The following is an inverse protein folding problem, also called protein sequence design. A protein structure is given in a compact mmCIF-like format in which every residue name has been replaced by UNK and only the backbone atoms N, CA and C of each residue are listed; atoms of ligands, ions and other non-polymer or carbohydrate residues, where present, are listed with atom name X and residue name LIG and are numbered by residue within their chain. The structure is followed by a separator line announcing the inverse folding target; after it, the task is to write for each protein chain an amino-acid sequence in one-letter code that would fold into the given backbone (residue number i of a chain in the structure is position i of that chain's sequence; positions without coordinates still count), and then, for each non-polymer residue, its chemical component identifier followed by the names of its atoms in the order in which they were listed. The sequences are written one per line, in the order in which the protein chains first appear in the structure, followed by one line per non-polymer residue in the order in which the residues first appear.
data_IF_006920926102
#
_entry.id   IF_006920926102
#
_cell.length_a   1.000
_cell.length_b   1.000
_cell.length_c   1.000
_cell.angle_alpha   90.00
_cell.angle_beta   90.00
_cell.angle_gamma   90.00
#
_symmetry.space_group_name_H-M   'P 1'
#
loop_
_entity.id
_entity.type
_entity.pdbx_description
1 polymer ?
#
# COMPACT_ATOMS: atom_id res chain seq x y z
N UNK A 1 -28.26 11.13 -24.56
CA UNK A 1 -28.31 10.30 -23.35
C UNK A 1 -27.34 10.14 -22.78
N UNK A 2 -25.71 9.91 -23.58
CA UNK A 2 -24.87 9.08 -23.52
C UNK A 2 -23.87 10.62 -22.37
N UNK A 3 -23.85 11.42 -22.57
CA UNK A 3 -23.27 12.81 -22.08
C UNK A 3 -23.68 12.14 -20.57
N UNK A 4 -24.99 11.77 -20.29
CA UNK A 4 -25.38 11.45 -18.43
C UNK A 4 -24.67 10.13 -18.52
N UNK A 5 -24.41 9.36 -19.30
CA UNK A 5 -23.67 7.90 -18.93
C UNK A 5 -22.69 7.76 -18.54
N UNK A 6 -21.73 8.80 -19.09
CA UNK A 6 -20.26 9.15 -19.42
C UNK A 6 -19.78 10.09 -18.14
N UNK A 7 -20.51 10.87 -17.23
CA UNK A 7 -20.71 11.24 -16.54
C UNK A 7 -21.00 10.28 -14.93
N UNK A 8 -21.77 9.64 -15.23
CA UNK A 8 -22.07 8.73 -14.50
C UNK A 8 -21.28 7.57 -14.33
N UNK A 9 -20.12 7.24 -15.30
CA UNK A 9 -19.47 6.41 -15.56
C UNK A 9 -18.11 6.67 -14.76
N UNK A 10 -17.80 7.97 -15.25
CA UNK A 10 -16.41 8.71 -14.37
C UNK A 10 -16.35 8.69 -13.07
N UNK A 11 -17.90 8.98 -12.42
CA UNK A 11 -18.22 9.23 -11.38
C UNK A 11 -18.01 8.27 -10.47
N UNK A 12 -18.48 6.90 -10.75
CA UNK A 12 -18.06 5.30 -10.55
C UNK A 12 -16.60 4.64 -10.71
N UNK A 13 -16.20 5.20 -11.24
CA UNK A 13 -14.80 5.22 -11.43
C UNK A 13 -13.86 5.91 -10.67
N UNK A 14 -14.30 6.79 -10.37
CA UNK A 14 -13.69 7.51 -9.35
C UNK A 14 -14.03 7.91 -8.21
N UNK A 15 -14.99 7.01 -7.35
CA UNK A 15 -15.49 6.74 -5.97
C UNK A 15 -15.94 5.87 -5.72
N UNK A 16 -15.86 4.95 -6.64
CA UNK A 16 -16.20 3.09 -5.77
C UNK A 16 -17.54 2.75 -7.17
N UNK A 17 -18.19 1.96 -7.22
CA UNK A 17 -19.01 1.04 -8.05
C UNK A 17 -19.90 1.06 -7.42
N UNK A 18 -20.17 1.30 -5.59
CA UNK A 18 -21.15 1.28 -5.04
C UNK A 18 -21.47 2.80 -4.51
N UNK A 19 -21.01 3.70 -5.27
CA UNK A 19 -21.62 5.02 -5.06
C UNK A 19 -22.64 5.57 -5.16
N UNK A 20 -23.65 5.93 -4.08
CA UNK A 20 -24.50 6.12 -4.64
C UNK A 20 -24.93 7.95 -4.18
N UNK A 21 -23.67 9.02 -5.02
CA UNK A 21 -23.99 10.52 -4.41
C UNK A 21 -24.83 10.88 -5.15
N UNK A 22 -24.54 12.14 -5.64
CA UNK A 22 -25.17 12.96 -6.88
C UNK A 22 -24.40 13.34 -8.02
N UNK A 23 -24.15 13.30 -9.22
CA UNK A 23 -23.93 13.95 -10.15
C UNK A 23 -24.86 14.82 -10.89
N UNK A 24 -23.75 16.29 -11.60
CA UNK A 24 -24.51 16.76 -12.59
C UNK A 24 -24.76 16.96 -13.55
N UNK A 25 -26.06 17.30 -14.23
CA UNK A 25 -26.51 16.54 -15.13
C UNK A 25 -25.77 17.66 -16.37
N UNK A 26 -25.47 17.01 -17.36
CA UNK A 26 -24.59 17.35 -18.31
C UNK A 26 -25.36 18.86 -19.35
N UNK A 27 -25.01 18.91 -20.08
CA UNK A 27 -26.13 19.82 -20.68
C UNK A 27 -26.60 18.63 -21.97
N UNK A 28 -27.58 18.36 -21.97
CA UNK A 28 -28.48 17.54 -22.65
C UNK A 28 -29.75 17.78 -23.58
N UNK A 29 -29.75 17.59 -24.68
CA UNK A 29 -30.65 17.78 -25.48
C UNK A 29 -32.23 17.97 -24.70
N UNK A 30 -33.34 17.83 -26.00
CA UNK A 30 -34.65 17.61 -25.52
C UNK A 30 -35.00 16.47 -25.15
N UNK A 31 -34.81 15.38 -26.44
CA UNK A 31 -34.73 14.33 -25.91
C UNK A 31 -34.65 13.57 -25.03
N UNK A 32 -33.13 13.29 -24.46
CA UNK A 32 -32.49 13.27 -23.45
C UNK A 32 -33.10 13.69 -21.96
N UNK A 33 -33.36 14.51 -21.87
CA UNK A 33 -34.22 15.29 -21.26
C UNK A 33 -35.42 14.77 -20.57
N UNK A 34 -36.23 14.75 -21.83
CA UNK A 34 -37.64 13.88 -21.69
C UNK A 34 -37.27 12.13 -21.16
N UNK A 35 -36.19 11.90 -21.74
CA UNK A 35 -35.74 10.02 -21.71
C UNK A 35 -35.23 10.23 -20.18
N UNK A 36 -34.80 10.93 -19.73
CA UNK A 36 -34.36 11.38 -18.03
C UNK A 36 -35.63 11.66 -17.35
N UNK A 37 -36.38 12.19 -17.64
CA UNK A 37 -37.71 12.69 -17.18
C UNK A 37 -38.58 11.36 -17.10
N UNK A 38 -38.66 10.77 -18.30
CA UNK A 38 -39.72 9.38 -18.43
C UNK A 38 -39.46 8.21 -17.09
N UNK A 39 -37.92 8.22 -16.77
CA UNK A 39 -37.02 7.39 -16.18
C UNK A 39 -37.39 7.43 -14.55
N UNK A 40 -37.08 8.99 -14.24
CA UNK A 40 -36.95 9.38 -13.15
C UNK A 40 -38.73 9.41 -12.68
N UNK A 41 -39.53 9.68 -13.52
CA UNK A 41 -41.20 9.92 -12.61
C UNK A 41 -40.81 11.02 -12.72
N UNK A 42 -39.67 12.32 -13.03
CA UNK A 42 -39.87 13.32 -12.34
C UNK A 42 -39.00 14.69 -13.26
N UNK A 43 -39.19 15.51 -13.50
CA UNK A 43 -38.42 16.71 -14.55
C UNK A 43 -36.96 16.38 -13.43
N UNK A 44 -36.16 16.41 -14.69
CA UNK A 44 -34.89 16.49 -13.72
C UNK A 44 -33.95 17.47 -13.02
N UNK A 45 -33.44 17.64 -12.29
CA UNK A 45 -32.69 18.80 -11.88
C UNK A 45 -31.62 18.92 -12.64
N UNK A 46 -30.89 20.52 -11.88
CA UNK A 46 -29.25 20.19 -11.73
C UNK A 46 -28.54 19.05 -11.77
N UNK A 47 -28.89 18.23 -10.73
CA UNK A 47 -28.27 16.80 -10.12
C UNK A 47 -29.44 15.59 -9.97
N UNK A 48 -28.65 14.68 -10.38
CA UNK A 48 -29.15 13.27 -10.57
C UNK A 48 -28.68 12.27 -9.58
N UNK A 49 -29.07 12.03 -8.60
CA UNK A 49 -29.27 10.97 -7.38
C UNK A 49 -28.93 9.29 -8.17
N UNK A 50 -27.53 9.00 -7.94
CA UNK A 50 -27.67 7.87 -8.43
C UNK A 50 -28.02 6.37 -7.98
N UNK A 51 -28.84 6.59 -6.43
CA UNK A 51 -29.62 5.75 -6.32
C UNK A 51 -30.91 5.80 -6.96
N UNK A 52 -31.95 6.95 -6.81
CA UNK A 52 -32.86 7.29 -7.64
C UNK A 52 -32.87 6.64 -9.06
N UNK A 53 -31.45 7.12 -9.95
CA UNK A 53 -31.43 6.60 -11.21
C UNK A 53 -31.28 5.03 -10.78
N UNK A 54 -30.31 4.59 -10.53
CA UNK A 54 -30.31 2.85 -10.28
C UNK A 54 -32.09 2.38 -9.98
N UNK A 55 -32.66 2.43 -8.92
CA UNK A 55 -33.60 1.82 -9.15
C UNK A 55 -34.72 2.34 -10.47
N UNK A 56 -34.66 3.44 -10.75
CA UNK A 56 -35.21 3.42 -12.32
C UNK A 56 -34.89 2.58 -13.27
N UNK A 57 -33.56 1.90 -13.15
CA UNK A 57 -32.76 0.96 -14.47
C UNK A 57 -33.54 -0.47 -14.02
N UNK A 58 -33.55 -0.40 -12.92
CA UNK A 58 -33.37 -1.86 -12.25
C UNK A 58 -34.83 -2.21 -12.44
N UNK A 59 -36.07 -1.56 -11.95
CA UNK A 59 -37.31 -1.54 -12.02
C UNK A 59 -37.61 -1.72 -13.53
N UNK A 60 -36.74 -1.16 -14.40
CA UNK A 60 -37.15 -1.19 -15.79
C UNK A 60 -36.45 -2.66 -16.53
N UNK A 61 -35.52 -3.45 -15.22
CA UNK A 61 -34.98 -4.40 -16.28
C UNK A 61 -33.59 -4.40 -16.81
N UNK A 62 -33.16 -2.42 -16.81
CA UNK A 62 -31.31 -2.73 -17.45
C UNK A 62 -30.86 -3.71 -16.89
N UNK A 63 -31.06 -3.32 -15.88
CA UNK A 63 -29.75 -4.59 -14.85
C UNK A 63 -29.93 -4.75 -13.77
N UNK A 64 -29.34 -5.22 -13.10
CA UNK A 64 -29.29 -5.43 -11.70
C UNK A 64 -28.75 -4.55 -10.80
N UNK A 65 -27.94 -3.55 -11.21
CA UNK A 65 -27.42 -2.55 -10.13
C UNK A 65 -27.39 -1.87 -11.36
N UNK A 66 -26.35 -0.39 -10.70
CA UNK A 66 -26.16 0.68 -11.44
C UNK A 66 -24.87 0.07 -12.65
N UNK A 67 -24.27 -0.39 -12.26
CA UNK A 67 -22.79 -0.62 -12.93
C UNK A 67 -23.18 -1.67 -14.58
N UNK A 68 -24.12 -2.68 -13.72
CA UNK A 68 -24.68 -3.73 -14.68
C UNK A 68 -25.33 -2.97 -15.81
N UNK A 69 -26.42 -1.65 -15.07
CA UNK A 69 -27.30 -1.08 -16.23
C UNK A 69 -26.58 -0.43 -17.22
N UNK A 70 -24.96 0.13 -16.80
CA UNK A 70 -24.65 1.15 -17.57
C UNK A 70 -23.75 -0.17 -18.53
N UNK A 71 -23.30 -0.86 -18.44
CA UNK A 71 -22.54 -2.31 -19.08
C UNK A 71 -23.82 -2.20 -20.00
N UNK A 72 -24.87 -2.44 -19.88
CA UNK A 72 -26.00 -2.83 -20.54
C UNK A 72 -26.37 -1.68 -21.70
N UNK A 73 -26.06 -0.62 -21.53
CA UNK A 73 -26.51 0.49 -22.46
C UNK A 73 -25.21 0.96 -22.83
N UNK A 74 -23.66 -0.18 -22.92
CA UNK A 74 -22.64 0.55 -23.70
C UNK A 74 -21.51 1.48 -22.53
N UNK A 75 -21.57 1.18 -21.94
CA UNK A 75 -21.32 2.28 -21.10
C UNK A 75 -20.20 1.88 -19.79
N UNK A 76 -19.68 0.62 -19.80
CA UNK A 76 -19.28 -0.36 -18.93
C UNK A 76 -18.19 0.48 -17.77
N UNK A 77 -18.01 -0.18 -16.61
CA UNK A 77 -17.01 0.79 -15.85
C UNK A 77 -16.28 0.10 -15.33
N UNK A 78 -15.03 0.30 -15.54
CA UNK A 78 -13.98 0.02 -14.71
C UNK A 78 -13.74 0.30 -13.53
N UNK A 79 -13.51 -0.83 -12.63
CA UNK A 79 -12.71 -0.77 -10.93
C UNK A 79 -11.70 -0.38 -10.77
N UNK A 80 -10.57 -0.36 -11.97
CA UNK A 80 -9.08 -0.74 -12.02
C UNK A 80 -8.52 0.78 -11.67
N UNK A 81 -9.41 1.83 -11.65
CA UNK A 81 -8.72 3.31 -11.52
C UNK A 81 -8.75 3.10 -9.92
N UNK A 82 -9.73 2.66 -9.57
CA UNK A 82 -10.30 3.16 -8.16
C UNK A 82 -9.57 2.36 -7.15
N UNK A 83 -9.10 0.48 -7.81
CA UNK A 83 -8.21 -0.17 -7.36
C UNK A 83 -6.75 0.34 -7.04
N UNK A 84 -6.24 1.41 -8.42
CA UNK A 84 -5.03 1.77 -8.26
C UNK A 84 -5.10 2.97 -7.13
N UNK A 85 -6.26 3.56 -7.34
CA UNK A 85 -5.74 4.65 -5.83
C UNK A 85 -6.06 4.16 -4.71
N UNK A 86 -6.43 3.54 -4.38
CA UNK A 86 -6.55 2.71 -2.75
C UNK A 86 -5.05 2.17 -2.77
N UNK A 87 -4.46 1.68 -3.93
CA UNK A 87 -2.84 0.50 -3.42
C UNK A 87 -2.20 2.05 -3.52
N UNK A 88 -1.97 2.93 -3.86
CA UNK A 88 -1.29 4.34 -3.83
C UNK A 88 -1.14 4.57 -2.66
N UNK A 89 -2.49 4.84 -1.94
CA UNK A 89 -2.83 5.23 -0.44
C UNK A 89 -2.60 4.74 0.67
N UNK A 90 -2.75 3.29 0.22
CA UNK A 90 -2.15 2.32 1.20
C UNK A 90 -0.38 2.80 0.91
N UNK A 91 0.34 2.39 0.27
CA UNK A 91 1.67 2.44 -0.68
C UNK A 91 2.32 3.69 0.09
N UNK A 92 1.81 4.90 0.47
CA UNK A 92 2.00 6.23 0.96
C UNK A 92 2.04 6.29 2.33
N UNK A 93 0.70 5.53 3.08
CA UNK A 93 0.57 4.97 4.87
C UNK A 93 1.55 4.53 4.95
N UNK A 94 1.87 3.02 4.19
CA UNK A 94 2.86 2.62 4.58
C UNK A 94 4.73 3.37 4.69
N UNK A 95 4.40 3.85 3.39
CA UNK A 95 5.95 4.94 3.89
C UNK A 95 6.05 5.59 4.77
N UNK A 96 5.21 6.38 4.81
CA UNK A 96 5.10 7.50 6.03
C UNK A 96 5.43 6.84 7.40
N UNK A 97 4.55 4.88 8.07
CA UNK A 97 4.80 5.00 9.13
C UNK A 97 6.46 4.31 9.20
N UNK A 98 6.69 3.77 7.87
CA UNK A 98 8.01 3.42 7.84
C UNK A 98 9.04 4.89 8.14
N UNK A 99 8.65 5.85 7.89
CA UNK A 99 9.21 6.92 8.00
C UNK A 99 9.53 7.38 9.35
N UNK A 100 8.32 8.00 9.97
CA UNK A 100 7.57 8.21 11.32
C UNK A 100 8.79 7.22 12.21
N UNK A 101 8.92 5.94 11.97
CA UNK A 101 9.42 5.04 12.94
C UNK A 101 11.22 5.22 12.99
N UNK A 102 11.50 5.35 11.91
CA UNK A 102 12.94 5.28 11.54
C UNK A 102 13.05 7.00 12.08
N UNK A 103 12.27 7.75 12.37
CA UNK A 103 12.75 9.10 12.80
C UNK A 103 12.87 8.85 14.27
N UNK A 104 12.52 8.00 15.15
CA UNK A 104 12.74 7.30 16.26
C UNK A 104 14.22 6.96 16.42
N UNK A 105 14.86 6.78 15.58
CA UNK A 105 16.22 6.26 15.74
C UNK A 105 17.47 7.24 16.28
N UNK A 106 17.85 7.40 17.30
CA UNK A 106 19.30 7.96 17.19
C UNK A 106 20.02 8.54 15.93
N UNK A 107 20.84 7.63 15.31
CA UNK A 107 21.62 7.54 14.52
C UNK A 107 20.82 8.19 13.27
N UNK A 108 21.82 9.41 12.88
CA UNK A 108 21.99 9.86 11.66
C UNK A 108 21.36 9.57 10.21
N UNK A 109 22.02 8.30 9.82
CA UNK A 109 21.85 8.06 8.83
C UNK A 109 20.06 7.21 8.55
N UNK A 110 19.33 6.52 9.74
CA UNK A 110 17.96 6.09 9.60
C UNK A 110 17.03 6.66 8.23
N UNK A 111 17.64 8.05 8.52
CA UNK A 111 16.04 8.71 7.30
C UNK A 111 16.51 8.29 5.96
N UNK A 112 18.27 8.16 5.71
CA UNK A 112 18.91 7.89 4.38
C UNK A 112 18.39 6.13 4.22
N UNK A 113 18.61 5.87 5.08
CA UNK A 113 18.25 4.36 5.09
C UNK A 113 16.87 3.77 5.09
N UNK A 114 16.19 4.27 5.34
CA UNK A 114 14.54 3.88 5.09
C UNK A 114 14.41 4.34 4.21
N UNK A 115 14.89 5.58 3.40
CA UNK A 115 14.46 5.94 2.09
C UNK A 115 15.24 5.01 1.07
N UNK A 116 15.90 4.61 1.40
CA UNK A 116 16.50 3.63 0.85
C UNK A 116 16.11 2.01 0.54
N UNK A 117 15.43 1.57 1.89
CA UNK A 117 14.64 0.46 1.43
C UNK A 117 13.79 0.56 0.74
N UNK A 118 12.91 1.64 1.27
CA UNK A 118 11.68 2.09 0.58
C UNK A 118 12.23 1.84 -1.33
N UNK A 119 12.82 2.37 -1.52
CA UNK A 119 13.91 2.83 -3.09
C UNK A 119 13.72 1.21 -3.93
N UNK A 120 14.31 0.26 -2.82
CA UNK A 120 14.50 -1.39 -3.18
C UNK A 120 13.33 -1.85 -3.09
N UNK A 121 11.80 -1.20 -3.10
CA UNK A 121 10.68 -1.76 -2.95
C UNK A 121 10.46 -3.12 -1.94
N UNK A 122 11.54 -2.95 -0.53
CA UNK A 122 11.21 -3.77 0.22
C UNK A 122 9.69 -3.53 0.97
N UNK A 123 9.18 -2.39 1.21
CA UNK A 123 7.73 -1.99 1.78
C UNK A 123 6.92 -2.26 0.44
N UNK A 124 7.05 -3.03 -0.44
CA UNK A 124 6.27 -3.26 -1.48
C UNK A 124 5.09 -4.09 -1.03
N UNK A 125 3.38 -4.01 -1.20
CA UNK A 125 2.59 -4.62 -0.73
C UNK A 125 2.44 -4.98 0.17
N UNK A 126 2.89 -3.71 1.16
CA UNK A 126 2.94 -3.62 2.98
C UNK A 126 1.84 -2.44 3.22
N UNK A 127 1.40 -2.83 4.53
CA UNK A 127 0.57 -1.94 5.05
C UNK A 127 0.76 -0.79 6.22
N UNK A 128 0.69 -0.23 6.42
CA UNK A 128 1.18 0.69 7.55
C UNK A 128 1.64 -0.12 9.05
N UNK A 129 1.11 -0.73 9.48
CA UNK A 129 1.37 -1.33 10.64
C UNK A 129 2.60 -2.69 10.01
N UNK A 130 2.12 -3.65 8.99
CA UNK A 130 3.52 -4.51 8.22
C UNK A 130 4.57 -3.16 7.80
N UNK A 131 4.58 -2.20 7.92
CA UNK A 131 6.29 -1.03 7.24
C UNK A 131 6.49 -0.53 8.66
N UNK A 132 5.61 -0.23 10.04
CA UNK A 132 6.31 0.01 10.97
C UNK A 132 7.16 -1.06 11.65
N UNK A 133 6.19 -2.59 11.64
CA UNK A 133 6.88 -3.71 12.40
C UNK A 133 8.63 -4.04 11.90
N UNK A 134 8.21 -3.53 10.49
CA UNK A 134 9.53 -3.63 9.68
C UNK A 134 10.64 -3.33 10.33
N UNK A 135 10.32 -1.85 10.32
CA UNK A 135 11.58 -0.73 10.91
C UNK A 135 11.54 -1.48 12.02
N UNK A 136 10.84 -1.39 13.23
CA UNK A 136 10.73 -2.04 14.43
C UNK A 136 11.76 -3.51 14.57
N UNK A 137 11.27 -3.98 13.69
CA UNK A 137 12.00 -5.48 13.86
C UNK A 137 13.73 -5.58 13.51
N UNK A 138 13.48 -4.19 12.81
CA UNK A 138 15.48 -4.17 12.21
C UNK A 138 16.20 -3.17 13.15
N UNK A 139 15.62 -2.07 14.33
CA UNK A 139 15.91 -1.54 15.25
C UNK A 139 15.90 -2.89 16.56
N UNK A 140 14.93 -3.79 16.84
CA UNK A 140 15.50 -4.80 17.78
C UNK A 140 16.54 -5.80 17.53
N UNK A 141 17.13 -6.09 15.79
CA UNK A 141 17.85 -6.64 15.65
C UNK A 141 19.49 -6.09 15.71
N UNK A 142 19.00 -4.77 15.24
CA UNK A 142 20.72 -3.70 15.57
C UNK A 142 21.13 -3.85 17.38
N UNK A 143 20.18 -3.77 18.15
CA UNK A 143 19.85 -3.14 19.49
C UNK A 143 20.49 -4.76 20.14
N UNK A 144 20.02 -5.66 19.60
CA UNK A 144 20.86 -7.40 20.44
C UNK A 144 22.57 -7.09 19.54
N UNK A 145 22.35 -6.84 18.51
CA UNK A 145 23.98 -6.86 17.95
C UNK A 145 25.13 -5.89 19.09
N UNK A 146 24.15 -5.11 18.98
CA UNK A 146 24.72 -3.73 20.19
C UNK A 146 25.24 -4.32 21.40
N UNK A 147 24.26 -4.98 22.32
CA UNK A 147 24.15 -5.63 23.54
C UNK A 147 25.01 -6.52 23.73
N UNK A 148 25.50 -7.90 22.57
CA UNK A 148 26.10 -8.80 21.98
C UNK A 148 27.92 -8.05 22.33
N UNK A 149 27.67 -7.24 21.28
CA UNK A 149 29.25 -6.86 21.31
C UNK A 149 29.62 -5.65 21.72
N UNK A 150 28.85 -5.32 23.20
CA UNK A 150 29.51 -5.10 24.37
C UNK A 150 29.25 -5.41 25.43
N UNK A 151 28.84 -6.23 25.77
CA UNK A 151 29.26 -7.63 26.33
C UNK A 151 30.51 -7.76 26.67
N UNK A 152 30.68 -7.56 28.56
CA UNK A 152 31.87 -8.17 29.50
C UNK A 152 32.36 -9.75 28.98
N UNK A 153 32.75 -9.95 28.09
CA UNK A 153 33.36 -11.21 28.45
C UNK A 153 33.32 -11.90 26.36
N UNK A 154 34.44 -11.58 26.20
CA UNK A 154 34.87 -11.74 24.96
C UNK A 154 33.84 -12.53 23.83
N UNK A 155 33.01 -12.10 23.34
CA UNK A 155 32.34 -12.53 22.71
C UNK A 155 32.02 -13.50 21.63
N UNK A 156 31.70 -14.45 21.53
CA UNK A 156 32.07 -15.72 20.27
C UNK A 156 30.92 -15.16 19.30
N UNK A 157 30.92 -15.06 18.01
CA UNK A 157 30.33 -14.42 17.03
C UNK A 157 28.97 -14.80 17.49
N UNK A 158 27.76 -14.32 16.88
CA UNK A 158 26.32 -14.58 16.97
C UNK A 158 25.92 -15.27 16.06
N UNK A 159 25.33 -16.56 15.74
CA UNK A 159 24.60 -16.51 14.16
C UNK A 159 23.81 -15.73 14.11
N UNK A 160 23.48 -15.75 12.84
CA UNK A 160 22.29 -14.76 12.45
C UNK A 160 20.90 -16.14 12.53
N UNK A 161 21.01 -17.06 12.58
CA UNK A 161 19.96 -18.45 13.24
C UNK A 161 19.39 -17.84 14.76
N UNK A 162 20.58 -17.96 15.60
CA UNK A 162 20.19 -17.74 17.06
C UNK A 162 19.63 -16.49 17.43
N UNK A 163 20.64 -15.04 16.58
CA UNK A 163 19.55 -13.69 16.13
C UNK A 163 18.47 -14.16 16.20
N UNK A 164 17.57 -14.66 14.84
CA UNK A 164 16.45 -14.37 14.75
C UNK A 164 15.71 -14.88 15.37
N UNK A 165 16.11 -16.21 15.67
CA UNK A 165 15.00 -17.02 16.87
C UNK A 165 14.73 -15.95 18.48
N UNK A 166 15.96 -15.25 19.09
CA UNK A 166 16.04 -14.64 20.24
C UNK A 166 15.49 -13.21 20.16
N UNK A 167 15.43 -12.69 19.01
CA UNK A 167 15.02 -11.45 19.03
C UNK A 167 13.23 -11.67 18.12
N UNK A 168 13.26 -12.43 17.10
CA UNK A 168 12.03 -12.58 16.44
C UNK A 168 11.29 -13.52 16.82
N UNK A 169 11.52 -14.42 17.83
CA UNK A 169 11.03 -15.43 17.86
C UNK A 169 11.06 -16.66 16.21
N UNK A 170 11.35 -16.24 15.28
CA UNK A 170 11.74 -17.17 14.56
C UNK A 170 12.90 -17.26 13.87
N UNK A 171 13.81 -18.17 13.77
CA UNK A 171 14.86 -18.52 13.21
C UNK A 171 14.96 -17.83 11.92
N UNK A 172 13.86 -17.84 10.46
CA UNK A 172 14.29 -17.97 9.61
C UNK A 172 13.98 -16.52 8.82
N UNK A 173 13.53 -15.83 9.75
CA UNK A 173 13.42 -14.20 9.64
C UNK A 173 14.70 -13.50 8.90
N UNK A 174 15.12 -13.62 9.26
CA UNK A 174 17.14 -13.64 8.63
C UNK A 174 17.66 -14.26 7.76
N UNK A 175 17.01 -15.30 6.88
CA UNK A 175 17.13 -16.10 5.90
C UNK A 175 17.46 -15.31 4.83
N UNK A 176 18.67 -15.39 4.12
CA UNK A 176 18.39 -15.08 2.58
C UNK A 176 17.62 -14.67 1.80
N UNK A 177 17.59 -13.45 1.48
CA UNK A 177 16.32 -13.03 0.37
C UNK A 177 14.98 -12.57 1.21
N UNK A 178 15.12 -12.95 2.46
CA UNK A 178 14.06 -12.02 3.36
C UNK A 178 14.03 -10.44 3.36
N UNK A 179 13.05 -10.29 3.29
CA UNK A 179 13.20 -8.58 3.17
C UNK A 179 13.52 -8.00 4.73
N UNK A 180 13.04 -9.10 5.72
CA UNK A 180 14.01 -8.21 7.12
C UNK A 180 15.27 -8.19 6.74
N UNK A 181 16.02 -9.74 6.31
CA UNK A 181 17.43 -9.45 6.20
C UNK A 181 18.00 -8.47 5.19
N UNK A 182 17.40 -8.35 3.98
CA UNK A 182 17.79 -7.25 3.08
C UNK A 182 17.93 -5.96 3.75
N UNK A 183 16.69 -5.92 4.88
CA UNK A 183 16.70 -4.56 5.43
C UNK A 183 17.47 -4.31 6.79
N UNK A 184 18.05 -4.86 7.41
CA UNK A 184 19.12 -5.10 8.30
C UNK A 184 20.32 -4.94 7.70
N UNK A 185 20.79 -6.02 6.41
CA UNK A 185 21.59 -5.89 5.91
C UNK A 185 22.38 -4.21 5.43
N UNK A 186 21.55 -3.37 4.81
CA UNK A 186 21.74 -2.13 4.30
C UNK A 186 21.97 -1.06 5.79
N UNK A 187 20.90 -1.23 6.71
CA UNK A 187 21.22 -0.70 7.87
C UNK A 187 22.64 -1.13 8.62
N UNK A 188 23.15 -1.99 8.55
CA UNK A 188 24.54 -2.25 8.96
C UNK A 188 25.47 -2.04 7.92
N UNK A 189 25.10 -1.69 6.49
CA UNK A 189 25.93 -1.07 5.12
C UNK A 189 25.84 0.56 5.92
N UNK A 190 24.82 0.88 6.50
CA UNK A 190 25.07 2.53 6.45
C UNK A 190 25.94 2.83 8.09
N UNK A 191 25.72 1.54 8.92
CA UNK A 191 26.49 1.88 9.87
C UNK A 191 27.75 2.10 9.59
N UNK A 192 28.18 0.65 8.65
CA UNK A 192 29.50 0.47 8.79
C UNK A 192 30.47 1.40 7.59
N UNK A 193 29.57 2.09 6.86
CA UNK A 193 30.40 2.55 5.37
C UNK A 193 30.05 1.48 4.94
N UNK A 194 31.33 2.59 3.50
CA UNK A 194 31.18 1.47 2.14
C UNK A 194 32.13 0.36 2.75
N UNK A 195 31.54 -1.27 2.63
CA UNK A 195 31.85 -2.49 2.58
C UNK A 195 31.88 -3.44 1.39
N UNK A 196 33.17 -4.17 1.35
CA UNK A 196 33.67 -4.56 0.41
C UNK A 196 32.47 -5.97 -0.41
N UNK A 197 32.16 -6.50 0.64
CA UNK A 197 31.00 -7.37 -0.20
C UNK A 197 29.45 -7.49 1.16
N UNK A 198 28.62 -8.48 0.48
CA UNK A 198 27.36 -8.68 1.45
C UNK A 198 27.47 -9.53 2.55
N UNK A 199 28.48 -10.43 2.51
CA UNK A 199 28.74 -11.50 3.99
C UNK A 199 29.98 -10.84 4.97
N UNK A 200 30.75 -9.67 4.20
CA UNK A 200 31.40 -9.43 5.32
C UNK A 200 30.44 -7.79 6.12
N UNK A 201 29.44 -7.47 5.24
CA UNK A 201 29.11 -7.00 6.23
C UNK A 201 28.12 -6.80 8.12
N UNK A 202 27.95 -8.34 7.91
CA UNK A 202 27.03 -9.35 9.05
C UNK A 202 28.61 -9.55 9.87
N UNK A 203 29.51 -10.14 9.14
CA UNK A 203 30.55 -10.65 10.01
C UNK A 203 32.01 -9.23 10.34
N UNK A 204 31.33 -7.93 10.15
CA UNK A 204 32.15 -6.64 10.65
C UNK A 204 30.90 -6.28 11.60
N UNK A 205 29.93 -7.08 11.89
CA UNK A 205 29.30 -6.30 12.46
C UNK A 205 28.97 -7.31 13.87
N UNK A 206 30.07 -8.70 13.80
CA UNK A 206 30.04 -9.47 14.86
C UNK A 206 28.73 -10.66 14.60
N UNK A 207 28.31 -11.04 13.64
CA UNK A 207 27.30 -11.48 13.51
C UNK A 207 28.32 -12.72 12.48
N UNK A 208 27.67 -14.17 12.16
CA UNK A 208 27.95 -14.81 11.29
C UNK A 208 27.31 -15.52 10.66
N UNK A 209 26.95 -15.69 9.31
CA UNK A 209 26.13 -15.99 8.12
C UNK A 209 26.76 -17.71 8.79
N UNK A 210 25.83 -18.31 8.99
CA UNK A 210 25.13 -19.67 8.71
C UNK A 210 25.30 -19.91 7.63
N UNK A 211 26.36 -20.47 6.67
CA UNK A 211 26.20 -21.68 5.37
C UNK A 211 26.94 -20.74 4.16
N UNK A 212 28.01 -21.02 3.50
CA UNK A 212 28.39 -22.12 2.69
C UNK A 212 28.91 -22.79 3.78
#
# INVERSE_FOLDING_TARGET
MDALWAVVRDRLERQGLDNRGRVRVPDLDAEARLTLKSLLGKSPSATVDLAALETALVDLGVGSDLAGSLAVLGHGVSDEPARRRKARALGAEARAAAHDEAQRWPETWAQEWVADVIRSGAFRDLDADEARGLVANVRRVLDEIDRHNNGDGGALPLSRVELAASVLGDSHLLDNGRRLEAAVRRALGFRLGPTGDDASVWALSGVHSDLT
#
